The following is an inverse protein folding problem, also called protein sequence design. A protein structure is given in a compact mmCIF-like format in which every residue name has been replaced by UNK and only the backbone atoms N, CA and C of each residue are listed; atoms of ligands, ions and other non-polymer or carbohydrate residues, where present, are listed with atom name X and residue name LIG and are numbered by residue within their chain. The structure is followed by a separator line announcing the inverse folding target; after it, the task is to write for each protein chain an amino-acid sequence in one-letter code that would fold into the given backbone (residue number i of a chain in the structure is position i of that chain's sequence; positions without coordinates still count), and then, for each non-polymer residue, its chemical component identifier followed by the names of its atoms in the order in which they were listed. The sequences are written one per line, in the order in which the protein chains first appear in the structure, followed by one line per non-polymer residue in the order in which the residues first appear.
data_IF_102793960799
#
_entry.id   IF_102793960799
#
_cell.length_a   1.000
_cell.length_b   1.000
_cell.length_c   1.000
_cell.angle_alpha   90.00
_cell.angle_beta   90.00
_cell.angle_gamma   90.00
#
_symmetry.space_group_name_H-M   'P 1'
#
loop_
_entity.id
_entity.type
_entity.pdbx_description
1 polymer ?
#
# COMPACT_ATOMS: atom_id res chain seq x y z
N UNK A 1 -49.49 -8.32 -37.26
CA UNK A 1 -48.59 -6.99 -37.94
C UNK A 1 -47.25 -7.35 -37.98
N UNK A 2 -47.01 -7.33 -39.29
CA UNK A 2 -45.11 -8.20 -39.53
C UNK A 2 -44.70 -7.12 -38.53
N UNK A 3 -43.31 -7.78 -37.94
CA UNK A 3 -42.87 -7.06 -36.72
C UNK A 3 -41.38 -6.52 -37.71
N UNK A 4 -40.38 -5.26 -37.26
CA UNK A 4 -39.51 -4.89 -37.78
C UNK A 4 -38.54 -5.75 -38.46
N UNK A 5 -38.01 -7.16 -37.53
CA UNK A 5 -37.14 -7.62 -38.34
C UNK A 5 -37.46 -8.19 -39.38
N UNK A 6 -38.63 -8.88 -39.87
CA UNK A 6 -39.38 -9.59 -41.19
C UNK A 6 -38.94 -8.38 -42.22
N UNK A 7 -38.91 -7.02 -42.51
CA UNK A 7 -38.67 -6.04 -43.52
C UNK A 7 -36.87 -6.40 -43.78
N UNK A 8 -36.46 -6.54 -43.11
CA UNK A 8 -34.66 -6.39 -42.86
C UNK A 8 -34.21 -7.92 -43.13
N UNK A 9 -35.04 -8.98 -42.99
CA UNK A 9 -34.57 -10.23 -43.39
C UNK A 9 -33.96 -10.32 -45.11
N UNK A 10 -34.41 -9.91 -45.54
CA UNK A 10 -33.54 -10.11 -47.38
C UNK A 10 -32.82 -9.50 -47.35
N UNK A 11 -31.89 -8.39 -46.45
CA UNK A 11 -30.75 -8.36 -46.33
C UNK A 11 -29.33 -9.17 -45.84
N UNK A 12 -30.60 -9.19 -44.67
CA UNK A 12 -29.44 -10.42 -43.84
C UNK A 12 -29.69 -12.18 -44.40
N UNK A 13 -30.41 -12.46 -45.51
CA UNK A 13 -30.05 -13.44 -45.70
C UNK A 13 -29.26 -13.43 -47.28
N UNK A 14 -29.32 -11.97 -47.68
CA UNK A 14 -28.29 -11.49 -49.07
C UNK A 14 -26.85 -11.61 -48.44
N UNK A 15 -26.91 -11.00 -46.92
CA UNK A 15 -25.26 -10.85 -45.96
C UNK A 15 -24.63 -11.81 -45.90
N UNK A 16 -25.46 -12.96 -45.01
CA UNK A 16 -25.06 -14.49 -45.11
C UNK A 16 -24.74 -15.31 -45.97
N UNK A 17 -25.57 -15.07 -47.25
CA UNK A 17 -25.09 -15.62 -48.38
C UNK A 17 -23.83 -14.76 -49.12
N UNK A 18 -23.41 -13.78 -48.99
CA UNK A 18 -21.98 -12.89 -49.76
C UNK A 18 -20.70 -13.85 -48.16
N UNK A 19 -21.24 -13.97 -46.65
CA UNK A 19 -19.92 -14.39 -46.36
C UNK A 19 -19.98 -15.76 -46.33
N UNK A 20 -20.71 -16.40 -46.97
CA UNK A 20 -20.64 -17.70 -47.35
C UNK A 20 -20.12 -18.18 -48.51
N UNK A 21 -19.84 -17.17 -49.37
CA UNK A 21 -18.99 -17.13 -50.81
C UNK A 21 -17.92 -16.46 -50.49
N UNK A 22 -17.28 -15.59 -49.26
CA UNK A 22 -16.00 -14.91 -48.70
C UNK A 22 -15.64 -16.36 -48.62
N UNK A 23 -15.99 -17.22 -47.41
CA UNK A 23 -15.71 -18.27 -46.89
C UNK A 23 -15.21 -19.69 -48.04
N UNK A 24 -15.96 -19.55 -48.66
CA UNK A 24 -15.51 -20.48 -49.81
C UNK A 24 -14.76 -20.04 -50.45
N UNK A 25 -14.47 -18.44 -50.81
CA UNK A 25 -13.15 -17.88 -51.62
C UNK A 25 -13.94 -17.93 -52.99
N UNK A 26 -15.18 -18.24 -53.33
CA UNK A 26 -16.19 -18.08 -53.90
C UNK A 26 -16.52 -17.15 -55.12
N UNK A 27 -16.53 -15.70 -54.35
CA UNK A 27 -16.83 -14.20 -54.62
C UNK A 27 -16.32 -13.78 -55.50
N UNK A 28 -16.96 -13.82 -56.47
CA UNK A 28 -17.11 -13.40 -58.15
C UNK A 28 -17.38 -11.86 -58.74
N UNK A 29 -18.56 -11.63 -58.21
CA UNK A 29 -19.11 -9.94 -58.02
C UNK A 29 -18.16 -9.41 -57.38
N UNK A 30 -18.47 -8.16 -58.34
CA UNK A 30 -17.80 -6.78 -57.90
C UNK A 30 -18.24 -6.48 -56.55
N UNK A 31 -17.26 -5.79 -55.37
CA UNK A 31 -17.83 -5.43 -54.26
C UNK A 31 -19.14 -4.04 -54.49
N UNK A 32 -19.14 -3.48 -55.73
CA UNK A 32 -19.66 -2.22 -55.68
C UNK A 32 -20.92 -2.85 -56.72
N UNK A 33 -21.31 -3.50 -56.56
CA UNK A 33 -22.96 -4.33 -57.36
C UNK A 33 -23.29 -4.89 -56.17
N UNK A 34 -22.81 -6.15 -55.33
CA UNK A 34 -22.58 -6.22 -54.10
C UNK A 34 -23.28 -5.13 -53.21
N UNK A 35 -22.38 -3.90 -52.74
CA UNK A 35 -23.18 -2.58 -51.97
C UNK A 35 -24.23 -2.25 -52.67
N UNK A 36 -24.44 -1.68 -54.41
CA UNK A 36 -25.27 -1.10 -55.25
C UNK A 36 -26.65 -2.20 -55.07
N UNK A 37 -27.09 -3.66 -54.62
CA UNK A 37 -27.72 -4.52 -54.27
C UNK A 37 -28.02 -4.09 -53.03
N UNK A 38 -26.63 -4.45 -51.80
CA UNK A 38 -27.29 -4.20 -50.08
C UNK A 38 -28.35 -2.84 -50.20
N UNK A 39 -27.50 -1.83 -50.93
CA UNK A 39 -28.49 -0.59 -51.02
C UNK A 39 -30.07 -0.72 -51.24
N UNK A 40 -30.19 -1.38 -52.20
CA UNK A 40 -31.93 -1.21 -52.88
C UNK A 40 -32.53 -2.36 -52.07
N UNK A 41 -31.77 -3.33 -50.81
CA UNK A 41 -32.75 -4.01 -50.36
C UNK A 41 -32.75 -3.18 -49.39
N UNK A 42 -31.94 -2.14 -48.08
CA UNK A 42 -31.98 -0.94 -47.40
C UNK A 42 -33.17 -0.23 -47.97
N UNK A 43 -33.66 0.20 -49.01
CA UNK A 43 -34.18 0.89 -49.74
C UNK A 43 -35.80 0.55 -49.31
N UNK A 44 -35.63 -0.68 -49.80
CA UNK A 44 -37.05 -1.64 -50.07
C UNK A 44 -37.45 -1.71 -48.28
N UNK A 45 -36.87 -2.18 -47.59
CA UNK A 45 -36.78 -2.48 -46.46
C UNK A 45 -37.54 -0.83 -45.58
N UNK A 46 -37.07 -0.07 -45.55
CA UNK A 46 -37.41 1.11 -45.12
C UNK A 46 -39.05 1.54 -45.57
N UNK A 47 -38.93 1.49 -46.73
CA UNK A 47 -40.22 1.89 -47.66
C UNK A 47 -41.50 1.25 -46.95
N UNK A 48 -40.92 -0.35 -47.25
CA UNK A 48 -41.86 -1.34 -46.61
C UNK A 48 -42.38 -1.32 -45.37
N UNK A 49 -41.22 -0.77 -44.45
CA UNK A 49 -41.82 -0.78 -43.01
C UNK A 49 -42.20 0.61 -42.43
N UNK A 50 -41.89 1.42 -43.27
CA UNK A 50 -42.95 2.61 -43.03
C UNK A 50 -44.29 2.71 -43.94
N UNK A 51 -44.49 2.14 -44.50
CA UNK A 51 -45.87 1.71 -45.74
C UNK A 51 -46.26 0.65 -44.83
N UNK A 52 -46.06 0.08 -43.80
CA UNK A 52 -46.98 -0.89 -42.63
C UNK A 52 -47.08 -0.08 -41.60
N UNK A 53 -46.81 0.97 -41.25
CA UNK A 53 -46.61 1.81 -40.07
C UNK A 53 -45.97 1.79 -39.11
N UNK A 54 -44.60 1.40 -39.56
CA UNK A 54 -43.24 1.45 -38.57
C UNK A 54 -42.96 3.18 -37.84
N UNK A 55 -42.78 3.17 -37.07
CA UNK A 55 -42.15 4.77 -36.29
C UNK A 55 -40.81 4.86 -37.39
N UNK A 56 -40.26 5.99 -37.87
CA UNK A 56 -39.49 6.58 -38.35
C UNK A 56 -38.43 6.33 -37.88
N UNK A 57 -38.27 6.86 -36.53
CA UNK A 57 -36.82 6.62 -35.72
C UNK A 57 -36.35 4.78 -35.85
N UNK A 58 -37.74 4.23 -35.19
CA UNK A 58 -37.32 2.76 -34.90
C UNK A 58 -36.53 1.72 -37.07
N UNK A 59 -37.27 2.28 -37.58
CA UNK A 59 -37.08 1.84 -39.12
C UNK A 59 -35.36 2.52 -39.10
N UNK A 60 -34.96 3.94 -39.08
CA UNK A 60 -33.67 3.74 -38.76
C UNK A 60 -32.45 3.23 -38.21
N UNK A 61 -33.27 3.40 -37.03
CA UNK A 61 -32.20 2.33 -36.07
C UNK A 61 -31.99 0.88 -36.65
N UNK A 62 -32.90 0.32 -36.67
CA UNK A 62 -33.14 -1.04 -37.64
C UNK A 62 -31.91 -0.63 -38.79
N UNK A 63 -32.24 0.06 -39.53
CA UNK A 63 -31.05 0.14 -40.74
C UNK A 63 -29.85 -0.17 -40.27
N UNK A 64 -29.48 0.89 -39.54
CA UNK A 64 -27.93 1.42 -39.24
C UNK A 64 -27.95 -0.34 -38.53
N UNK A 65 -28.28 -0.67 -37.89
CA UNK A 65 -27.96 -1.88 -37.17
C UNK A 65 -27.50 -3.29 -38.45
N UNK A 66 -28.54 -2.94 -39.59
CA UNK A 66 -28.27 -4.39 -40.45
C UNK A 66 -26.90 -4.03 -41.63
N UNK A 67 -26.43 -2.67 -41.97
CA UNK A 67 -25.42 -2.06 -42.51
C UNK A 67 -24.40 -2.16 -41.51
N UNK A 68 -24.39 -1.84 -40.23
CA UNK A 68 -23.36 -2.06 -39.59
C UNK A 68 -22.89 -3.70 -39.36
N UNK A 69 -23.57 -4.44 -39.48
CA UNK A 69 -23.28 -5.79 -39.88
C UNK A 69 -23.22 -6.19 -41.21
N UNK A 70 -23.54 -5.85 -42.35
CA UNK A 70 -23.71 -5.94 -43.54
C UNK A 70 -21.79 -5.53 -43.82
N UNK A 71 -21.71 -4.76 -43.68
CA UNK A 71 -20.40 -3.26 -43.88
C UNK A 71 -19.01 -4.50 -42.98
N UNK A 72 -19.28 -4.96 -41.52
CA UNK A 72 -18.33 -5.92 -41.28
C UNK A 72 -18.56 -7.23 -41.89
N UNK A 73 -19.06 -8.02 -42.49
CA UNK A 73 -19.13 -9.22 -43.64
C UNK A 73 -18.20 -8.46 -44.74
N UNK A 74 -18.52 -7.35 -45.20
CA UNK A 74 -17.46 -7.09 -46.71
C UNK A 74 -15.84 -6.72 -46.24
N UNK A 75 -15.89 -6.28 -44.93
CA UNK A 75 -14.51 -6.29 -44.17
C UNK A 75 -13.66 -7.79 -44.00
N UNK A 76 -14.73 -8.81 -44.12
CA UNK A 76 -14.06 -10.00 -43.96
C UNK A 76 -13.31 -10.96 -45.19
N UNK A 77 -13.49 -10.03 -46.15
CA UNK A 77 -12.74 -10.40 -47.65
C UNK A 77 -11.53 -9.39 -48.06
N UNK A 78 -10.29 -9.48 -47.76
CA UNK A 78 -8.98 -8.84 -48.09
C UNK A 78 -9.00 -8.12 -49.10
N UNK A 79 -9.73 -8.44 -50.31
CA UNK A 79 -10.01 -7.86 -51.75
C UNK A 79 -10.77 -7.09 -52.12
N UNK A 80 -11.73 -6.83 -51.22
CA UNK A 80 -12.78 -5.62 -50.92
C UNK A 80 -12.17 -4.46 -50.16
N UNK A 81 -11.26 -4.63 -49.07
CA UNK A 81 -11.39 -3.52 -48.24
C UNK A 81 -10.97 -2.06 -48.60
N UNK A 82 -10.73 -1.89 -49.93
CA UNK A 82 -9.96 -0.95 -50.55
C UNK A 82 -10.85 -0.24 -51.96
N UNK A 83 -11.99 -0.78 -52.32
CA UNK A 83 -12.39 -0.94 -53.71
C UNK A 83 -14.02 -0.49 -53.56
N UNK A 84 -14.20 -0.14 -52.42
CA UNK A 84 -16.07 0.65 -52.62
C UNK A 84 -15.89 1.74 -50.77
N UNK A 85 -16.89 2.63 -51.14
CA UNK A 85 -16.94 2.94 -49.72
C UNK A 85 -18.09 2.20 -48.77
N UNK A 86 -17.96 2.15 -47.32
CA UNK A 86 -18.56 1.47 -46.94
C UNK A 86 -20.12 1.96 -47.02
N UNK A 87 -21.24 1.33 -46.22
CA UNK A 87 -22.66 1.85 -46.53
C UNK A 87 -22.68 2.66 -45.43
N UNK A 88 -22.08 2.50 -44.63
CA UNK A 88 -22.00 3.27 -42.99
C UNK A 88 -21.41 4.85 -43.42
N UNK A 89 -20.61 4.83 -43.59
CA UNK A 89 -20.39 6.41 -44.37
C UNK A 89 -21.56 6.97 -45.30
N UNK A 90 -22.05 6.26 -46.46
CA UNK A 90 -22.74 7.01 -47.50
C UNK A 90 -24.11 6.80 -46.89
N UNK A 91 -24.58 6.01 -45.82
CA UNK A 91 -26.37 6.16 -45.40
C UNK A 91 -26.04 6.62 -44.49
N UNK A 92 -25.09 7.03 -43.44
CA UNK A 92 -25.48 7.63 -41.49
C UNK A 92 -24.22 8.39 -41.41
N UNK A 93 -23.12 8.46 -42.32
CA UNK A 93 -22.52 9.64 -41.88
C UNK A 93 -21.22 8.99 -41.19
N UNK A 94 -20.92 7.72 -40.64
CA UNK A 94 -19.99 7.41 -39.54
C UNK A 94 -19.32 6.28 -40.45
N UNK A 95 -17.78 6.51 -39.83
CA UNK A 95 -17.02 5.22 -39.94
C UNK A 95 -16.28 4.74 -38.83
N UNK A 96 -17.31 4.56 -37.56
CA UNK A 96 -16.98 3.91 -36.52
C UNK A 96 -18.33 2.85 -36.19
N UNK A 97 -19.33 2.43 -37.33
CA UNK A 97 -20.37 1.62 -36.49
C UNK A 97 -20.09 0.57 -35.71
N UNK A 98 -18.85 0.00 -35.99
CA UNK A 98 -18.51 -0.98 -35.18
C UNK A 98 -18.55 -0.35 -33.19
N UNK A 99 -18.18 0.34 -33.38
CA UNK A 99 -18.33 0.78 -31.42
C UNK A 99 -20.12 1.61 -31.76
N UNK A 100 -20.45 2.29 -32.21
CA UNK A 100 -21.74 3.20 -32.34
C UNK A 100 -22.99 2.20 -32.51
N UNK A 101 -23.12 0.60 -32.83
CA UNK A 101 -23.86 -0.11 -32.09
C UNK A 101 -23.84 -0.33 -31.41
N UNK A 102 -23.34 -0.59 -30.44
CA UNK A 102 -23.47 -1.15 -29.15
C UNK A 102 -23.46 0.07 -28.06
N UNK A 103 -23.29 1.07 -28.50
CA UNK A 103 -23.75 2.43 -27.62
C UNK A 103 -25.19 2.23 -27.87
N UNK A 104 -25.89 2.39 -29.50
CA UNK A 104 -26.69 2.48 -29.81
C UNK A 104 -28.23 1.37 -29.28
N UNK A 105 -27.33 0.10 -29.43
CA UNK A 105 -28.16 -1.07 -28.42
C UNK A 105 -28.05 -0.62 -26.92
N UNK A 106 -27.16 -0.38 -26.09
CA UNK A 106 -27.48 0.27 -24.60
C UNK A 106 -28.61 1.13 -24.27
N UNK A 107 -28.79 2.19 -25.64
CA UNK A 107 -29.53 3.60 -25.32
C UNK A 107 -30.43 2.92 -25.93
N UNK A 108 -31.43 1.79 -26.61
CA UNK A 108 -32.53 1.64 -26.42
C UNK A 108 -33.81 1.23 -25.16
N UNK A 109 -34.72 2.02 -25.36
CA UNK A 109 -35.99 1.86 -24.05
C UNK A 109 -37.13 1.01 -24.20
N UNK A 110 -37.40 1.10 -22.38
CA UNK A 110 -38.87 -0.42 -22.97
C UNK A 110 -39.93 0.72 -24.36
N UNK A 111 -40.20 -0.44 -24.99
CA UNK A 111 -40.63 0.48 -26.39
C UNK A 111 -40.04 -0.16 -27.70
N UNK A 112 -38.62 -0.27 -27.40
CA UNK A 112 -37.78 -0.27 -28.72
C UNK A 112 -37.75 -2.03 -28.86
N UNK A 113 -38.18 -2.66 -28.47
CA UNK A 113 -38.09 -4.66 -28.77
C UNK A 113 -37.92 -4.99 -29.79
N UNK A 114 -38.96 -4.46 -30.41
CA UNK A 114 -38.53 -4.72 -32.11
C UNK A 114 -37.38 -4.32 -32.93
N UNK A 115 -36.50 -3.00 -32.60
CA UNK A 115 -35.23 -2.63 -32.99
C UNK A 115 -34.54 -3.15 -32.66
N UNK A 116 -34.57 -3.18 -30.70
CA UNK A 116 -33.37 -4.62 -30.22
C UNK A 116 -33.77 -5.80 -30.96
N UNK A 117 -34.60 -5.70 -31.19
CA UNK A 117 -34.76 -7.72 -32.01
C UNK A 117 -34.42 -7.76 -33.19
N UNK A 118 -33.65 -6.29 -34.36
CA UNK A 118 -32.81 -6.66 -35.62
C UNK A 118 -31.55 -6.41 -34.82
N UNK A 119 -31.21 -5.80 -33.87
CA UNK A 119 -29.81 -6.13 -33.37
C UNK A 119 -29.32 -6.88 -32.47
N UNK A 120 -30.21 -7.59 -31.88
CA UNK A 120 -29.73 -8.90 -31.47
C UNK A 120 -29.82 -9.74 -32.51
N UNK A 121 -30.79 -9.51 -33.82
CA UNK A 121 -30.53 -11.13 -34.99
C UNK A 121 -29.05 -10.50 -35.56
N UNK A 122 -28.66 -9.54 -35.55
CA UNK A 122 -26.91 -9.20 -36.34
C UNK A 122 -26.11 -9.91 -35.42
N UNK A 123 -26.52 -10.00 -33.66
CA UNK A 123 -25.41 -10.38 -32.85
C UNK A 123 -25.52 -12.11 -32.86
N UNK A 124 -26.70 -12.68 -33.05
CA UNK A 124 -26.96 -13.74 -33.48
C UNK A 124 -26.23 -14.20 -34.91
N UNK A 125 -26.18 -13.30 -35.69
CA UNK A 125 -25.45 -13.77 -37.17
C UNK A 125 -24.07 -13.37 -37.02
N UNK A 126 -23.19 -13.22 -35.62
CA UNK A 126 -21.91 -13.27 -35.78
C UNK A 126 -21.23 -11.92 -36.07
N UNK A 127 -22.57 -10.62 -35.69
CA UNK A 127 -21.87 -9.58 -35.63
C UNK A 127 -20.71 -9.34 -34.24
N UNK A 128 -19.61 -9.12 -34.71
CA UNK A 128 -18.75 -8.62 -33.36
C UNK A 128 -18.51 -7.01 -32.92
N UNK A 129 -18.29 -6.41 -33.97
CA UNK A 129 -18.05 -4.89 -33.80
C UNK A 129 -16.72 -4.46 -33.15
N UNK A 130 -16.98 -4.11 -31.80
CA UNK A 130 -15.56 -3.82 -30.48
C UNK A 130 -14.85 -4.32 -30.06
N UNK A 131 -15.82 -5.94 -30.09
CA UNK A 131 -15.87 -6.94 -29.29
C UNK A 131 -14.49 -8.12 -29.77
N UNK A 132 -13.65 -7.49 -31.41
CA UNK A 132 -13.53 -8.98 -32.34
C UNK A 132 -12.05 -9.47 -31.62
N UNK A 133 -11.64 -9.23 -30.61
CA UNK A 133 -10.87 -10.16 -30.09
C UNK A 133 -11.51 -11.11 -28.96
N UNK A 134 -13.38 -11.11 -28.44
CA UNK A 134 -13.30 -12.28 -27.78
C UNK A 134 -13.71 -13.55 -28.72
N UNK A 135 -13.72 -14.89 -28.26
CA UNK A 135 -13.65 -16.11 -28.66
C UNK A 135 -14.97 -16.72 -28.07
N UNK A 136 -16.07 -17.03 -28.29
CA UNK A 136 -17.75 -17.53 -28.13
C UNK A 136 -17.99 -16.70 -27.30
N UNK A 137 -19.30 -17.38 -26.49
CA UNK A 137 -20.27 -16.33 -25.49
C UNK A 137 -19.89 -16.56 -24.09
N UNK A 138 -18.50 -17.05 -23.81
CA UNK A 138 -17.95 -16.46 -22.34
C UNK A 138 -17.94 -15.42 -21.82
N UNK A 139 -17.32 -13.79 -22.83
CA UNK A 139 -16.79 -13.20 -23.19
C UNK A 139 -18.17 -11.91 -22.16
N UNK A 140 -17.61 -9.93 -22.56
CA UNK A 140 -18.65 -9.64 -22.59
C UNK A 140 -20.03 -9.17 -23.41
N UNK A 141 -19.06 -9.78 -24.98
CA UNK A 141 -20.44 -9.64 -25.83
C UNK A 141 -21.25 -11.44 -25.64
N UNK A 142 -20.69 -11.93 -24.97
CA UNK A 142 -22.03 -13.28 -24.68
C UNK A 142 -23.37 -12.72 -23.31
N UNK A 143 -22.20 -11.78 -22.60
CA UNK A 143 -23.14 -10.82 -21.78
C UNK A 143 -24.42 -10.01 -21.95
N UNK A 144 -23.41 -9.22 -23.36
CA UNK A 144 -24.62 -8.56 -23.72
C UNK A 144 -25.66 -9.49 -24.89
N UNK A 145 -25.45 -10.34 -25.03
CA UNK A 145 -26.59 -11.49 -25.85
C UNK A 145 -27.30 -11.93 -24.66
N UNK A 146 -27.08 -12.44 -24.15
CA UNK A 146 -27.91 -12.77 -22.17
C UNK A 146 -28.43 -11.57 -22.33
N UNK A 147 -28.14 -10.52 -21.57
CA UNK A 147 -28.76 -9.16 -21.35
C UNK A 147 -29.85 -8.76 -22.08
N UNK A 148 -29.68 -9.10 -23.42
CA UNK A 148 -30.96 -7.96 -24.51
C UNK A 148 -31.74 -9.48 -24.46
N UNK A 149 -31.37 -10.79 -24.77
CA UNK A 149 -32.64 -11.73 -24.96
C UNK A 149 -33.92 -11.72 -24.21
N UNK A 150 -33.88 -11.45 -22.81
CA UNK A 150 -34.72 -11.34 -21.89
C UNK A 150 -35.59 -10.04 -22.61
N UNK A 151 -35.31 -8.88 -23.73
CA UNK A 151 -35.50 -7.91 -23.09
C UNK A 151 -36.44 -8.25 -25.25
N UNK A 152 -36.19 -9.26 -25.46
CA UNK A 152 -37.24 -9.32 -27.16
C UNK A 152 -38.17 -9.47 -27.04
N UNK A 153 -39.31 -8.99 -28.05
CA UNK A 153 -40.68 -9.78 -27.49
C UNK A 153 -40.83 -10.87 -27.84
N UNK A 154 -39.65 -11.73 -28.29
CA UNK A 154 -39.81 -13.04 -28.19
C UNK A 154 -39.03 -13.35 -27.19
N UNK A 155 -38.74 -13.91 -26.27
CA UNK A 155 -37.49 -14.16 -25.63
C UNK A 155 -37.15 -15.55 -25.81
N UNK A 156 -35.70 -15.86 -26.23
CA UNK A 156 -35.33 -17.33 -26.54
C UNK A 156 -35.69 -18.33 -25.24
N UNK A 157 -35.58 -19.37 -25.65
CA UNK A 157 -35.93 -20.09 -23.93
C UNK A 157 -34.55 -20.54 -23.56
N UNK A 158 -34.55 -20.50 -22.28
CA UNK A 158 -33.38 -20.58 -21.73
C UNK A 158 -32.98 -21.78 -22.01
N UNK A 159 -31.47 -22.18 -22.13
CA UNK A 159 -30.76 -23.45 -22.75
C UNK A 159 -30.69 -24.27 -21.20
N UNK A 160 -31.13 -24.15 -20.31
CA UNK A 160 -31.09 -24.86 -18.81
C UNK A 160 -32.70 -25.39 -18.98
N UNK A 161 -33.68 -24.33 -19.97
CA UNK A 161 -34.84 -25.37 -19.21
C UNK A 161 -35.41 -26.21 -20.78
N UNK A 162 -34.43 -25.97 -21.97
CA UNK A 162 -34.49 -26.80 -23.04
C UNK A 162 -34.67 -28.54 -22.72
N UNK A 163 -33.95 -28.75 -21.53
CA UNK A 163 -33.79 -30.42 -20.86
C UNK A 163 -35.35 -30.75 -20.38
N UNK A 164 -35.80 -29.48 -19.88
CA UNK A 164 -37.25 -29.73 -19.18
C UNK A 164 -38.26 -29.45 -20.19
N UNK A 165 -38.49 -28.38 -20.64
CA UNK A 165 -39.40 -28.37 -21.57
C UNK A 165 -39.29 -28.65 -23.32
N UNK A 166 -40.61 -29.20 -23.23
CA UNK A 166 -40.39 -30.14 -24.59
C UNK A 166 -41.13 -29.61 -25.62
N UNK A 167 -39.96 -29.13 -26.46
CA UNK A 167 -39.80 -27.83 -27.62
C UNK A 167 -40.80 -28.78 -28.63
N UNK A 168 -41.31 -29.52 -29.17
CA UNK A 168 -41.37 -30.19 -29.90
C UNK A 168 -42.69 -31.26 -30.08
N UNK A 169 -43.76 -31.48 -30.55
CA UNK A 169 -45.00 -32.09 -29.86
C UNK A 169 -45.04 -33.87 -30.35
N UNK A 170 -43.30 -34.02 -30.52
CA UNK A 170 -43.27 -35.51 -30.48
C UNK A 170 -43.65 -36.04 -29.52
N UNK A 171 -43.77 -37.65 -29.36
CA UNK A 171 -44.42 -38.19 -28.24
C UNK A 171 -43.23 -38.81 -27.48
N UNK A 172 -42.94 -37.66 -26.27
CA UNK A 172 -41.92 -38.50 -25.14
C UNK A 172 -42.77 -39.48 -24.55
N UNK A 173 -43.81 -40.25 -24.62
CA UNK A 173 -43.99 -41.13 -24.19
C UNK A 173 -43.09 -42.45 -24.38
N UNK A 174 -41.84 -42.03 -25.71
CA UNK A 174 -41.06 -42.83 -26.23
C UNK A 174 -40.13 -43.23 -25.10
N UNK A 175 -39.75 -44.30 -24.23
CA UNK A 175 -38.84 -44.33 -23.89
C UNK A 175 -37.52 -44.46 -24.73
N UNK A 176 -36.55 -43.71 -24.53
CA UNK A 176 -35.42 -43.74 -25.31
C UNK A 176 -34.64 -44.66 -25.65
N UNK A 177 -34.12 -44.77 -27.06
CA UNK A 177 -33.37 -46.37 -26.91
C UNK A 177 -32.12 -46.25 -25.97
N UNK A 178 -32.18 -47.39 -25.51
CA UNK A 178 -30.92 -48.03 -24.48
C UNK A 178 -29.64 -47.26 -25.37
N UNK A 179 -28.81 -46.00 -25.00
CA UNK A 179 -27.51 -45.97 -25.65
C UNK A 179 -26.32 -46.74 -24.85
N UNK A 180 -25.62 -47.08 -25.39
CA UNK A 180 -24.40 -48.07 -25.36
C UNK A 180 -23.88 -47.67 -23.99
N UNK A 181 -24.21 -49.46 -23.21
CA UNK A 181 -23.99 -49.90 -22.25
C UNK A 181 -22.66 -49.52 -21.70
N UNK A 182 -21.94 -48.41 -21.48
CA UNK A 182 -20.42 -48.49 -20.97
C UNK A 182 -20.91 -49.30 -19.20
N UNK A 183 -19.74 -49.89 -19.49
CA UNK A 183 -19.43 -50.59 -17.88
C UNK A 183 -19.31 -50.07 -16.89
N UNK A 184 -20.48 -49.43 -16.05
CA UNK A 184 -20.42 -48.58 -14.93
C UNK A 184 -19.69 -48.69 -13.87
N UNK A 185 -18.88 -49.75 -13.99
CA UNK A 185 -18.02 -50.26 -12.93
C UNK A 185 -16.71 -49.86 -12.66
N UNK A 186 -16.41 -49.48 -14.03
CA UNK A 186 -15.45 -48.34 -14.07
C UNK A 186 -15.48 -47.03 -13.77
N UNK A 187 -16.61 -46.42 -14.06
CA UNK A 187 -17.07 -45.37 -13.90
C UNK A 187 -16.93 -44.92 -12.29
N UNK A 188 -17.38 -46.12 -11.34
CA UNK A 188 -17.75 -45.84 -10.26
C UNK A 188 -16.14 -46.33 -9.43
N UNK A 189 -15.65 -46.94 -10.06
CA UNK A 189 -14.46 -46.96 -9.45
C UNK A 189 -13.52 -45.78 -9.46
N UNK A 190 -13.45 -45.57 -10.86
CA UNK A 190 -12.53 -44.13 -11.51
C UNK A 190 -13.12 -42.81 -10.53
N UNK A 191 -14.64 -42.62 -10.09
CA UNK A 191 -15.04 -41.58 -9.11
C UNK A 191 -15.03 -41.88 -8.17
N UNK A 192 -14.74 -42.92 -7.30
CA UNK A 192 -14.60 -43.49 -6.07
C UNK A 192 -12.43 -42.72 -6.10
N UNK A 193 -11.89 -43.23 -6.99
CA UNK A 193 -10.28 -43.09 -6.93
C UNK A 193 -10.48 -41.30 -7.35
N UNK A 194 -11.32 -40.76 -8.12
CA UNK A 194 -10.83 -39.16 -8.30
C UNK A 194 -11.28 -38.44 -7.33
N UNK A 195 -12.57 -39.03 -6.49
CA UNK A 195 -12.51 -38.04 -4.79
C UNK A 195 -11.54 -38.59 -4.44
N UNK A 196 -11.17 -39.54 -4.22
CA UNK A 196 -9.75 -39.80 -3.06
C UNK A 196 -8.86 -38.96 -3.09
N UNK A 197 -8.50 -38.95 -4.32
CA UNK A 197 -7.24 -38.38 -5.21
C UNK A 197 -7.23 -37.11 -4.72
N UNK A 198 -8.53 -36.24 -5.11
CA UNK A 198 -9.11 -35.07 -4.75
C UNK A 198 -9.18 -34.64 -3.55
N UNK A 199 -9.44 -35.38 -2.34
CA UNK A 199 -9.29 -35.10 -0.58
C UNK A 199 -7.69 -35.08 -0.50
N UNK A 200 -6.96 -36.00 -1.01
CA UNK A 200 -5.83 -36.53 -0.75
C UNK A 200 -4.54 -35.44 -1.23
N UNK A 201 -5.17 -34.77 -2.18
CA UNK A 201 -4.25 -33.54 -2.87
C UNK A 201 -4.43 -32.35 -1.69
N UNK A 202 -5.53 -31.52 -1.10
CA UNK A 202 -5.92 -30.99 -0.26
C UNK A 202 -5.12 -31.07 1.09
N UNK A 203 -5.54 -32.24 1.44
CA UNK A 203 -5.02 -32.69 2.54
C UNK A 203 -3.53 -33.19 2.62
N UNK A 204 -2.58 -33.53 1.78
CA UNK A 204 -1.43 -33.30 1.24
C UNK A 204 -0.60 -31.99 1.85
N UNK A 205 -1.48 -31.62 0.60
CA UNK A 205 -0.74 -29.78 0.51
C UNK A 205 -1.24 -29.50 1.99
N UNK A 206 -2.43 -29.58 2.59
CA UNK A 206 -2.06 -29.36 4.43
C UNK A 206 -1.36 -29.65 4.96
N UNK A 207 -1.10 -31.13 5.01
CA UNK A 207 -0.02 -31.46 5.86
C UNK A 207 1.84 -30.91 5.43
N UNK A 208 1.42 -31.05 4.42
CA UNK A 208 2.91 -30.20 3.67
C UNK A 208 3.00 -28.65 3.88
N UNK A 209 2.07 -27.95 4.10
CA UNK A 209 2.15 -26.37 4.44
C UNK A 209 2.51 -26.49 6.45
N UNK A 210 1.76 -27.39 6.74
CA UNK A 210 1.98 -27.67 8.82
C UNK A 210 3.73 -28.37 8.70
N UNK A 211 3.82 -29.35 7.96
CA UNK A 211 5.10 -29.80 8.27
C UNK A 211 6.32 -29.23 7.29
N UNK A 212 5.68 -28.38 6.41
CA UNK A 212 6.96 -27.88 5.94
C UNK A 212 7.66 -26.86 6.80
N UNK A 213 9.05 -26.63 7.46
CA UNK A 213 9.18 -25.75 8.01
C UNK A 213 9.34 -24.83 7.00
N UNK A 214 8.91 -23.62 7.95
CA UNK A 214 8.68 -22.30 6.85
C UNK A 214 9.84 -22.06 6.55
N UNK A 215 10.28 -21.97 5.60
CA UNK A 215 11.70 -21.65 5.24
C UNK A 215 12.24 -20.93 5.74
N UNK A 216 13.39 -21.40 6.46
CA UNK A 216 14.15 -20.58 7.60
C UNK A 216 15.10 -19.11 6.04
N UNK A 217 14.50 -18.40 5.50
CA UNK A 217 15.43 -17.39 5.23
C UNK A 217 16.06 -16.93 6.12
N UNK A 218 17.40 -16.76 5.98
CA UNK A 218 18.59 -16.59 6.86
C UNK A 218 18.49 -14.93 7.10
N UNK A 219 18.72 -14.87 8.47
CA UNK A 219 18.42 -13.30 8.82
C UNK A 219 18.69 -12.43 7.42
N UNK A 220 17.36 -11.63 8.06
CA UNK A 220 17.68 -9.87 6.28
C UNK A 220 18.69 -9.74 6.99
N UNK A 221 19.42 -8.57 5.58
CA UNK A 221 20.11 -7.65 6.14
C UNK A 221 20.30 -6.93 7.09
N UNK A 222 18.62 -6.43 7.21
CA UNK A 222 18.14 -5.50 8.37
C UNK A 222 18.91 -6.41 10.00
N UNK A 223 18.52 -7.28 9.65
CA UNK A 223 18.89 -8.37 11.02
C UNK A 223 20.05 -8.73 11.56
N UNK A 224 21.13 -8.62 10.28
CA UNK A 224 22.33 -8.81 10.78
C UNK A 224 23.44 -7.63 10.85
N UNK A 225 22.49 -6.22 10.79
CA UNK A 225 23.19 -5.30 11.03
C UNK A 225 22.60 -4.93 12.80
N UNK A 226 21.52 -5.20 12.92
CA UNK A 226 20.38 -4.77 13.92
C UNK A 226 21.35 -5.95 14.92
N UNK A 227 22.07 -6.94 14.64
CA UNK A 227 23.03 -7.97 15.36
C UNK A 227 24.26 -7.58 15.58
N UNK A 228 24.69 -6.75 15.18
CA UNK A 228 25.90 -6.34 14.93
C UNK A 228 26.11 -5.03 15.57
N UNK A 229 25.39 -4.06 15.73
CA UNK A 229 25.10 -3.36 16.24
C UNK A 229 25.00 -3.31 17.74
N UNK A 230 23.98 -3.98 18.11
CA UNK A 230 23.59 -4.42 19.16
C UNK A 230 24.76 -5.15 19.99
N UNK A 231 26.14 -5.17 19.71
CA UNK A 231 27.17 -5.93 20.60
C UNK A 231 27.91 -4.75 21.18
N UNK A 232 27.67 -3.17 20.78
CA UNK A 232 28.44 -2.13 21.15
C UNK A 232 27.95 -1.84 22.69
N UNK A 233 28.75 -1.53 23.77
CA UNK A 233 29.13 -1.31 24.81
C UNK A 233 28.68 0.29 25.15
N UNK A 234 27.57 0.70 26.05
CA UNK A 234 27.49 1.88 25.99
C UNK A 234 27.18 3.07 24.85
N UNK A 235 26.42 2.34 24.11
CA UNK A 235 25.72 2.84 22.81
C UNK A 235 24.35 2.48 22.64
N UNK A 236 24.25 3.94 22.09
CA UNK A 236 22.40 3.65 21.43
C UNK A 236 22.89 4.12 19.72
N UNK A 237 22.48 2.75 19.04
CA UNK A 237 22.35 2.70 17.53
C UNK A 237 21.61 2.49 16.88
N UNK A 238 20.85 3.13 15.97
CA UNK A 238 19.75 2.63 15.07
C UNK A 238 20.04 2.50 13.81
N UNK A 239 20.01 1.38 12.87
CA UNK A 239 20.47 1.37 11.80
C UNK A 239 18.72 1.19 10.77
N UNK A 240 18.65 1.58 9.32
CA UNK A 240 17.90 1.15 8.61
C UNK A 240 18.73 1.09 7.40
N UNK A 241 17.93 -0.03 7.08
CA UNK A 241 18.32 -1.07 5.29
C UNK A 241 17.49 -0.88 4.69
N UNK A 242 17.16 -0.14 3.63
CA UNK A 242 16.23 -0.32 2.67
C UNK A 242 16.58 -1.75 1.84
N UNK A 243 15.66 -1.94 0.78
CA UNK A 243 15.50 -2.91 -0.15
C UNK A 243 16.35 -3.21 -1.11
N UNK A 244 17.66 -2.13 -1.63
CA UNK A 244 18.61 -2.28 -2.12
C UNK A 244 20.14 -2.49 -1.76
N UNK A 245 19.68 -2.44 -0.19
CA UNK A 245 20.73 -2.92 0.72
C UNK A 245 21.60 -1.27 1.14
N UNK A 246 20.96 -0.09 0.95
CA UNK A 246 21.42 1.35 1.33
C UNK A 246 21.42 0.94 2.76
N UNK A 247 22.35 1.50 3.72
CA UNK A 247 22.31 1.27 5.15
C UNK A 247 22.53 2.78 5.63
N UNK A 248 21.60 3.08 6.67
CA UNK A 248 21.91 4.21 7.41
C UNK A 248 22.16 4.20 8.70
N UNK A 249 22.72 4.73 9.34
CA UNK A 249 23.29 4.56 10.81
C UNK A 249 23.43 5.55 11.67
N UNK A 250 22.66 5.70 12.45
CA UNK A 250 22.28 7.01 13.56
C UNK A 250 22.92 6.24 15.00
N UNK A 251 23.31 7.25 15.84
CA UNK A 251 23.57 7.19 17.41
C UNK A 251 24.68 7.62 17.96
N UNK A 252 25.19 7.04 18.98
CA UNK A 252 26.59 7.17 19.80
C UNK A 252 27.40 5.73 19.94
N UNK A 253 28.71 6.08 20.35
CA UNK A 253 29.35 4.89 20.77
C UNK A 253 30.30 5.27 22.11
N UNK A 254 30.92 4.70 22.80
CA UNK A 254 31.59 5.20 23.74
C UNK A 254 32.85 5.42 23.52
N UNK A 255 33.72 4.94 22.56
CA UNK A 255 34.79 5.60 22.37
C UNK A 255 34.62 6.01 20.46
N UNK A 256 35.75 6.94 20.58
CA UNK A 256 36.81 7.00 19.04
C UNK A 256 37.01 5.57 18.12
N UNK A 257 37.37 4.46 18.81
CA UNK A 257 37.95 3.25 18.32
C UNK A 257 36.91 2.51 17.75
N UNK A 258 35.38 2.43 18.71
CA UNK A 258 34.40 1.77 18.36
C UNK A 258 33.99 2.64 16.97
N UNK A 259 33.85 3.73 16.92
CA UNK A 259 33.07 4.03 15.60
C UNK A 259 33.83 3.73 14.19
N UNK A 260 35.31 2.99 14.46
CA UNK A 260 35.89 2.69 13.11
C UNK A 260 35.81 1.35 13.27
N UNK A 261 35.63 0.65 14.26
CA UNK A 261 35.30 -0.34 14.39
C UNK A 261 33.69 -1.04 13.62
N UNK A 262 32.65 0.34 13.78
CA UNK A 262 31.37 -0.24 13.54
C UNK A 262 31.42 0.06 12.19
N UNK A 263 32.23 1.06 11.78
CA UNK A 263 32.68 1.13 10.17
C UNK A 263 33.11 -0.40 9.47
N UNK A 264 33.76 -1.13 9.76
CA UNK A 264 34.46 -2.17 9.22
C UNK A 264 33.36 -2.84 9.53
N UNK A 265 33.23 -2.76 11.25
CA UNK A 265 31.46 -4.77 11.21
C UNK A 265 30.70 -4.66 9.98
N UNK A 266 29.99 -3.11 10.15
CA UNK A 266 28.61 -2.91 9.40
C UNK A 266 29.08 -3.14 7.94
N UNK A 267 30.00 -2.94 7.28
CA UNK A 267 30.78 -2.92 6.07
C UNK A 267 31.31 -4.49 5.52
N UNK A 268 31.72 -5.13 6.49
CA UNK A 268 31.57 -6.71 6.66
C UNK A 268 30.59 -7.49 5.99
N UNK A 269 29.57 -6.77 6.39
CA UNK A 269 28.58 -7.88 6.32
C UNK A 269 27.77 -7.46 4.86
N UNK A 270 27.46 -9.20 4.40
CA UNK A 270 27.21 -9.47 2.98
C UNK A 270 25.42 -8.65 2.80
N UNK A 271 25.57 -7.70 1.94
CA UNK A 271 24.21 -6.85 1.33
C UNK A 271 24.11 -5.87 1.85
N UNK A 272 25.25 -5.02 2.43
CA UNK A 272 25.06 -3.96 3.32
C UNK A 272 26.02 -3.00 1.64
N UNK A 273 25.35 -1.97 1.22
CA UNK A 273 25.18 -1.06 0.66
C UNK A 273 26.00 0.54 0.82
N UNK A 274 26.42 1.56 0.52
CA UNK A 274 26.83 2.81 1.12
C UNK A 274 26.41 3.14 2.32
N UNK A 275 27.09 2.56 3.33
CA UNK A 275 26.83 3.04 4.60
C UNK A 275 27.06 4.40 5.10
N UNK A 276 25.75 4.68 5.06
CA UNK A 276 26.11 6.49 6.17
C UNK A 276 25.97 6.54 7.54
N UNK A 277 27.29 7.17 8.04
CA UNK A 277 27.04 7.24 9.52
C UNK A 277 26.64 8.80 10.62
N UNK A 278 25.92 8.82 10.91
CA UNK A 278 25.53 9.76 11.37
C UNK A 278 25.39 9.56 13.03
N UNK A 279 26.99 8.94 13.77
CA UNK A 279 27.26 8.38 14.65
C UNK A 279 27.82 9.48 15.40
N UNK A 280 27.46 9.89 16.66
CA UNK A 280 28.57 10.36 17.76
C UNK A 280 29.47 9.92 18.70
N UNK A 281 30.46 10.63 19.24
CA UNK A 281 30.95 9.97 20.29
C UNK A 281 30.77 10.36 21.66
N UNK A 282 30.35 9.74 22.62
CA UNK A 282 29.59 9.44 23.72
C UNK A 282 30.44 8.76 24.66
N UNK A 283 31.50 9.93 25.43
CA UNK A 283 31.86 8.59 26.18
C UNK A 283 30.96 8.00 27.76
N UNK A 284 31.78 7.34 28.11
CA UNK A 284 31.03 6.91 30.04
C UNK A 284 31.60 7.42 30.66
N UNK A 285 30.24 7.99 31.66
CA UNK A 285 29.11 7.47 31.60
C UNK A 285 28.00 8.76 31.33
N UNK A 286 28.33 9.70 30.42
CA UNK A 286 27.41 10.31 29.44
C UNK A 286 26.75 9.46 28.91
N UNK A 287 26.88 8.56 28.11
CA UNK A 287 26.45 7.74 27.10
C UNK A 287 25.19 6.95 27.93
N UNK A 288 25.72 6.17 29.04
CA UNK A 288 24.34 5.63 30.10
C UNK A 288 23.85 6.53 30.60
N UNK A 289 24.03 8.03 31.53
CA UNK A 289 22.85 9.27 31.36
C UNK A 289 21.83 9.39 30.42
N UNK A 290 22.48 9.74 29.09
CA UNK A 290 21.64 10.16 27.71
C UNK A 290 20.60 8.82 27.34
N UNK A 291 21.64 7.34 27.03
CA UNK A 291 20.33 6.49 27.29
C UNK A 291 19.25 6.22 28.44
N UNK A 292 19.38 6.12 29.23
CA UNK A 292 18.77 6.15 30.74
C UNK A 292 17.47 7.04 30.45
N UNK A 293 17.84 8.96 30.19
CA UNK A 293 17.04 9.88 30.68
C UNK A 293 16.52 10.20 28.94
N UNK A 294 17.20 9.38 27.39
CA UNK A 294 15.89 9.77 26.39
C UNK A 294 14.57 9.84 26.39
N UNK A 295 14.61 8.52 27.11
CA UNK A 295 12.73 8.27 26.54
C UNK A 295 11.91 9.74 27.96
N UNK A 296 12.38 10.02 28.74
CA UNK A 296 11.83 11.39 29.33
C UNK A 296 12.40 12.74 29.13
N UNK A 297 13.23 13.11 28.43
CA UNK A 297 13.88 14.11 27.58
C UNK A 297 12.74 14.17 26.40
N UNK A 298 12.25 12.88 25.70
CA UNK A 298 11.23 13.00 24.52
C UNK A 298 9.98 13.28 24.99
N UNK A 299 9.84 12.72 26.21
CA UNK A 299 8.48 13.02 26.81
C UNK A 299 8.43 14.51 27.03
N UNK A 300 9.30 14.82 27.55
CA UNK A 300 9.03 16.78 28.40
C UNK A 300 9.51 17.41 27.13
N UNK A 301 9.82 16.99 25.70
CA UNK A 301 9.91 17.92 24.46
C UNK A 301 8.36 17.89 24.12
N UNK A 302 7.85 16.62 23.45
CA UNK A 302 6.37 16.29 22.91
C UNK A 302 5.00 16.83 24.20
N UNK A 303 5.58 16.79 25.19
CA UNK A 303 4.18 17.22 26.08
C UNK A 303 4.33 18.91 26.04
N UNK A 304 6.20 19.35 25.94
CA UNK A 304 6.27 20.60 26.12
C UNK A 304 5.28 21.01 27.82
N UNK A 305 6.16 20.07 28.61
CA UNK A 305 6.69 20.31 29.71
C UNK A 305 7.13 21.19 30.36
N UNK A 306 8.20 21.90 29.56
CA UNK A 306 9.17 23.03 29.77
C UNK A 306 10.38 23.03 30.69
N UNK A 307 10.54 21.71 31.26
CA UNK A 307 11.55 21.72 32.25
C UNK A 307 13.03 21.62 30.66
N UNK A 308 13.36 22.81 31.72
CA UNK A 308 14.82 22.99 30.57
C UNK A 308 15.94 23.49 31.51
N UNK A 309 17.35 23.21 31.06
CA UNK A 309 18.78 23.40 31.59
C UNK A 309 19.81 24.16 30.27
N UNK A 310 19.63 25.61 30.82
CA UNK A 310 20.99 26.81 30.37
C UNK A 310 21.79 27.04 30.85
N UNK A 311 23.14 26.83 30.10
CA UNK A 311 24.31 28.31 30.57
C UNK A 311 23.73 29.36 31.19
N UNK A 312 24.15 30.08 32.57
CA UNK A 312 23.77 31.18 32.85
C UNK A 312 24.66 32.23 32.00
N UNK A 313 25.58 32.42 31.60
CA UNK A 313 26.26 32.78 31.10
C UNK A 313 25.93 33.47 29.38
N UNK A 314 25.99 34.47 28.89
CA UNK A 314 25.68 34.20 27.48
C UNK A 314 26.86 34.13 26.33
N UNK A 315 27.65 33.07 26.57
CA UNK A 315 28.34 32.51 26.03
C UNK A 315 27.63 30.55 25.60
N UNK A 316 28.46 30.45 24.23
CA UNK A 316 28.08 29.29 24.09
C UNK A 316 28.19 27.45 24.85
N UNK A 317 28.03 26.69 24.72
CA UNK A 317 28.22 25.58 25.53
C UNK A 317 29.72 25.19 25.77
N UNK A 318 30.61 26.35 25.67
CA UNK A 318 32.31 25.68 26.23
C UNK A 318 32.25 26.64 28.01
N UNK A 319 33.03 25.90 28.29
CA UNK A 319 34.04 26.59 29.38
C UNK A 319 35.02 26.59 29.74
N UNK A 320 35.77 27.27 30.17
CA UNK A 320 37.58 27.62 29.72
C UNK A 320 37.75 27.64 31.76
N UNK A 321 38.91 27.00 31.73
CA UNK A 321 39.94 26.13 33.05
C UNK A 321 39.42 27.86 33.81
N UNK A 322 38.88 26.70 35.28
CA UNK A 322 39.04 28.44 36.30
C UNK A 322 37.49 28.97 36.38
N UNK A 323 36.48 28.95 35.24
CA UNK A 323 35.09 29.09 34.94
C UNK A 323 34.51 28.65 36.07
N UNK A 324 33.57 29.42 36.42
CA UNK A 324 32.53 28.50 37.31
C UNK A 324 31.12 27.75 36.44
N UNK A 325 30.78 26.53 36.99
CA UNK A 325 30.10 26.02 36.47
C UNK A 325 28.60 26.33 36.94
N UNK A 326 28.11 27.50 36.31
CA UNK A 326 26.79 27.49 36.32
C UNK A 326 25.55 27.61 35.84
N UNK A 327 24.38 26.62 36.08
CA UNK A 327 23.63 26.57 35.08
C UNK A 327 22.22 27.17 35.87
N UNK A 328 21.04 27.61 34.38
CA UNK A 328 19.82 28.27 34.75
C UNK A 328 19.19 27.16 34.63
N UNK A 329 17.96 26.80 34.95
CA UNK A 329 17.03 26.01 35.44
C UNK A 329 15.86 26.74 35.11
N UNK A 330 15.06 25.41 34.28
CA UNK A 330 13.39 26.35 34.57
C UNK A 330 12.74 24.55 34.55
N UNK A 331 11.94 24.81 35.88
CA UNK A 331 11.37 23.75 36.42
C UNK A 331 10.02 23.40 35.59
N UNK A 332 9.64 22.21 35.02
CA UNK A 332 8.18 21.58 34.33
C UNK A 332 7.40 22.37 34.91
N UNK A 333 6.43 22.11 34.15
CA UNK A 333 5.26 23.03 34.46
C UNK A 333 4.03 22.30 35.27
N UNK A 334 4.72 21.86 36.21
CA UNK A 334 4.41 21.15 37.41
C UNK A 334 5.13 21.21 38.56
N UNK A 335 4.73 21.52 39.96
CA UNK A 335 5.31 21.28 41.59
C UNK A 335 6.05 19.78 41.01
N UNK A 336 7.08 19.61 41.73
CA UNK A 336 8.56 18.39 41.84
C UNK A 336 9.34 18.64 42.52
N UNK A 337 10.27 18.01 42.42
CA UNK A 337 11.67 17.67 43.23
C UNK A 337 12.25 17.56 41.71
N UNK A 338 13.05 18.60 42.15
CA UNK A 338 14.20 18.50 40.77
C UNK A 338 15.96 17.94 41.48
N UNK A 339 16.53 17.40 40.47
CA UNK A 339 17.64 16.49 40.64
C UNK A 339 18.57 17.28 39.51
N UNK A 340 20.05 17.66 39.67
CA UNK A 340 20.60 18.12 38.94
C UNK A 340 22.17 18.14 39.23
N UNK A 341 22.75 17.20 38.25
CA UNK A 341 23.67 16.15 38.05
C UNK A 341 25.01 16.79 37.15
N UNK A 342 25.88 16.91 37.20
CA UNK A 342 27.15 17.30 36.43
C UNK A 342 28.37 15.97 36.58
N UNK A 343 28.06 15.47 35.50
CA UNK A 343 28.62 14.33 34.73
C UNK A 343 30.63 14.63 34.50
N UNK A 344 31.71 14.73 34.78
CA UNK A 344 32.96 15.04 33.89
C UNK A 344 33.69 14.20 33.34
N UNK A 345 34.58 14.59 32.60
CA UNK A 345 35.10 13.23 32.04
C UNK A 345 35.61 12.18 32.56
N UNK A 346 36.49 12.10 34.07
CA UNK A 346 36.90 11.23 34.87
C UNK A 346 35.79 10.41 35.19
N UNK A 347 34.35 10.67 34.93
CA UNK A 347 33.65 9.83 35.55
C UNK A 347 33.01 9.88 36.68
N UNK A 348 33.29 11.35 37.28
CA UNK A 348 32.65 11.71 38.36
C UNK A 348 31.01 12.07 38.52
N UNK A 349 30.56 12.46 39.61
CA UNK A 349 29.29 12.77 39.34
C UNK A 349 29.33 13.90 40.59
N UNK A 350 28.76 15.42 39.82
CA UNK A 350 28.84 16.71 41.13
C UNK A 350 27.26 16.68 41.53
N UNK A 351 26.93 16.55 42.46
CA UNK A 351 24.91 16.80 42.71
C UNK A 351 24.96 18.23 42.60
N UNK A 352 25.33 18.95 41.29
CA UNK A 352 24.60 20.27 41.66
C UNK A 352 23.46 20.83 42.58
N UNK A 353 22.23 19.78 42.57
CA UNK A 353 21.41 20.14 43.05
C UNK A 353 20.59 18.33 43.59
N UNK A 354 19.77 18.16 44.76
CA UNK A 354 19.91 18.63 45.75
C UNK A 354 21.37 18.85 46.41
N UNK A 355 21.58 19.52 47.20
CA UNK A 355 22.96 19.27 48.14
C UNK A 355 23.08 20.56 49.33
N UNK A 356 23.88 20.47 50.36
CA UNK A 356 23.83 20.95 51.35
C UNK A 356 24.51 22.64 51.15
N UNK A 357 24.30 23.14 49.98
CA UNK A 357 25.22 24.49 49.59
C UNK A 357 23.83 25.22 49.13
N UNK A 358 23.01 24.66 48.20
CA UNK A 358 22.01 25.17 47.77
C UNK A 358 20.69 25.33 48.46
N UNK A 359 19.80 26.80 48.40
CA UNK A 359 18.85 26.92 49.26
C UNK A 359 17.45 26.16 48.24
N UNK A 360 16.32 25.74 49.32
CA UNK A 360 15.61 24.97 49.03
C UNK A 360 15.55 23.85 48.43
N UNK A 361 17.05 22.86 48.45
CA UNK A 361 17.64 21.21 48.52
C UNK A 361 17.16 20.29 49.07
N UNK A 362 16.22 19.84 48.21
CA UNK A 362 15.24 18.27 48.66
C UNK A 362 13.70 18.86 48.88
N UNK A 363 13.54 19.71 48.61
CA UNK A 363 12.19 20.78 48.84
C UNK A 363 11.45 20.45 47.32
N UNK A 364 10.31 20.61 47.16
CA UNK A 364 9.38 20.81 46.04
C UNK A 364 9.57 22.13 45.37
N UNK A 365 10.09 22.38 43.86
CA UNK A 365 10.42 23.12 43.83
C UNK A 365 8.35 23.95 42.75
N UNK A 366 8.18 25.32 42.68
CA UNK A 366 6.90 25.29 42.24
C UNK A 366 7.17 25.05 40.48
N UNK A 367 5.90 24.68 39.95
CA UNK A 367 5.97 24.91 38.25
C UNK A 367 6.19 26.07 37.91
N UNK A 368 7.10 25.78 36.86
CA UNK A 368 7.84 26.93 36.48
C UNK A 368 8.40 27.92 36.81
N UNK A 369 9.39 27.23 38.39
CA UNK A 369 9.87 28.18 38.94
C UNK A 369 11.51 28.59 38.07
N UNK A 370 11.82 29.34 38.12
CA UNK A 370 13.44 29.58 37.72
C UNK A 370 14.32 29.56 38.78
N UNK A 371 15.62 29.44 38.87
CA UNK A 371 16.43 28.80 39.80
C UNK A 371 18.00 28.67 39.46
N UNK A 372 18.78 29.38 39.79
CA UNK A 372 20.03 28.89 38.94
C UNK A 372 21.14 28.00 39.95
N UNK A 373 21.36 27.36 39.73
CA UNK A 373 22.53 26.33 40.29
C UNK A 373 23.61 26.06 40.16
N UNK A 374 24.48 26.11 41.42
CA UNK A 374 25.98 26.01 41.44
C UNK A 374 26.70 27.56 41.67
N UNK A 375 25.72 28.53 42.31
CA UNK A 375 26.00 29.61 42.22
C UNK A 375 26.42 29.48 44.21
N UNK A 376 26.04 28.71 44.75
CA UNK A 376 25.92 28.98 46.28
C UNK A 376 27.73 28.57 46.90
N UNK A 377 28.72 29.45 46.13
CA UNK A 377 30.36 29.17 47.03
C UNK A 377 30.39 29.69 47.56
N UNK A 378 31.27 30.35 47.97
CA UNK A 378 32.02 31.08 49.38
C UNK A 378 32.49 31.87 48.82
N UNK A 379 31.26 33.45 49.17
CA UNK A 379 31.12 34.74 48.54
C UNK A 379 30.44 35.31 47.33
N UNK A 380 29.55 34.15 47.15
CA UNK A 380 28.47 34.09 46.09
C UNK A 380 28.97 33.56 44.81
N UNK A 381 30.12 33.52 44.44
CA UNK A 381 30.23 32.31 43.26
C UNK A 381 30.21 31.41 43.46
N UNK A 382 30.21 30.17 42.24
CA UNK A 382 29.95 29.25 42.18
C UNK A 382 31.08 28.18 43.01
N UNK A 383 30.75 26.71 43.54
CA UNK A 383 31.74 26.02 44.26
C UNK A 383 31.81 25.40 42.66
N UNK A 384 31.51 24.71 41.53
CA UNK A 384 32.66 24.02 41.03
C UNK A 384 33.68 24.91 39.65
N UNK A 385 34.49 24.63 39.74
CA UNK A 385 35.51 24.96 38.91
C UNK A 385 35.91 24.29 37.27
N UNK A 386 35.75 24.52 36.14
CA UNK A 386 36.36 23.49 35.45
C UNK A 386 38.16 23.61 35.76
N UNK A 387 38.36 22.19 35.88
CA UNK A 387 39.67 21.77 35.98
C UNK A 387 40.16 20.55 34.81
N UNK A 388 41.22 20.29 34.94
CA UNK A 388 41.83 19.45 33.95
C UNK A 388 41.22 18.05 34.30
N UNK A 389 41.36 16.65 33.64
CA UNK A 389 40.82 16.93 32.07
C UNK A 389 39.96 17.54 31.53
N UNK A 390 40.17 18.24 30.53
CA UNK A 390 39.29 18.87 29.59
C UNK A 390 38.58 17.98 28.36
N UNK A 391 37.56 18.45 28.46
CA UNK A 391 36.61 17.64 27.30
C UNK A 391 35.31 17.68 27.08
N UNK A 392 34.25 16.53 26.63
CA UNK A 392 32.96 16.65 26.27
C UNK A 392 32.28 16.33 27.82
N UNK A 393 31.46 17.18 28.43
CA UNK A 393 30.79 16.41 29.58
C UNK A 393 29.57 16.84 29.66
N UNK A 394 28.75 16.56 30.47
CA UNK A 394 27.00 16.95 30.44
C UNK A 394 26.70 17.14 31.93
N UNK A 395 25.36 17.68 31.76
CA UNK A 395 24.30 18.13 32.59
C UNK A 395 23.24 17.69 32.72
N UNK A 396 22.73 16.73 33.48
CA UNK A 396 21.44 16.45 33.93
C UNK A 396 20.64 16.87 34.35
N UNK A 397 19.65 16.67 34.53
CA UNK A 397 18.36 17.52 34.77
C UNK A 397 17.07 16.82 35.11
N UNK A 398 16.34 15.97 36.13
CA UNK A 398 15.27 15.05 36.22
C UNK A 398 14.40 16.24 36.92
N UNK A 399 13.07 16.23 36.70
CA UNK A 399 11.79 16.62 37.47
C UNK A 399 11.04 15.26 37.94
N UNK A 400 10.30 15.20 39.05
CA UNK A 400 9.87 14.14 39.60
C UNK A 400 8.83 14.50 40.66
N UNK A 401 7.38 13.84 40.25
CA UNK A 401 6.69 13.78 41.38
C UNK A 401 6.96 13.94 42.86
N UNK A 402 7.82 12.83 43.40
CA UNK A 402 8.51 12.13 44.52
C UNK A 402 10.02 11.95 44.13
N UNK A 403 10.57 11.94 46.00
CA UNK A 403 12.04 11.84 45.64
C UNK A 403 12.97 10.80 45.20
N UNK A 404 13.76 11.30 44.05
CA UNK A 404 14.24 10.17 43.27
C UNK A 404 15.31 9.13 44.12
N UNK A 405 15.29 9.39 45.86
CA UNK A 405 16.24 9.02 46.44
C UNK A 405 15.91 9.68 47.62
N UNK A 406 16.49 8.85 49.13
CA UNK A 406 16.07 9.36 50.40
C UNK A 406 17.79 9.64 50.89
N UNK A 407 17.64 11.04 51.54
CA UNK A 407 18.42 11.77 52.06
C UNK A 407 19.23 12.57 50.51
N UNK A 408 20.40 13.46 51.39
CA UNK A 408 21.21 14.17 50.59
C UNK A 408 22.58 12.90 49.72
N UNK A 409 22.62 13.33 48.59
CA UNK A 409 24.16 12.29 48.24
C UNK A 409 25.65 13.55 48.69
N UNK A 410 26.45 12.85 48.75
CA UNK A 410 28.07 13.42 48.75
C UNK A 410 27.72 14.67 47.60
N UNK A 411 28.34 15.56 47.76
CA UNK A 411 29.14 16.44 46.75
C UNK A 411 29.18 16.09 45.60
N UNK A 412 30.34 15.25 45.57
CA UNK A 412 30.72 14.34 44.31
C UNK A 412 31.44 12.82 44.86
N UNK A 413 30.57 12.15 43.76
CA UNK A 413 30.91 10.41 44.11
C UNK A 413 31.10 9.64 42.20
N UNK A 414 31.63 8.73 42.21
CA UNK A 414 31.62 8.11 41.28
C UNK A 414 30.75 7.64 40.45
N UNK A 415 30.73 7.72 39.29
CA UNK A 415 29.52 7.33 38.02
C UNK A 415 28.78 5.62 38.10
N UNK A 416 29.97 4.98 38.47
CA UNK A 416 29.58 3.45 38.22
C UNK A 416 28.82 3.24 40.12
N UNK A 417 28.97 4.24 41.38
CA UNK A 417 28.28 4.20 42.35
C UNK A 417 26.61 4.73 41.97
N UNK A 418 27.01 5.62 41.46
CA UNK A 418 25.25 6.50 41.39
C UNK A 418 24.48 5.60 40.34
N UNK A 419 24.95 5.51 38.89
CA UNK A 419 24.64 5.29 37.91
C UNK A 419 23.52 3.85 38.32
N UNK A 420 23.71 3.22 38.83
CA UNK A 420 22.82 1.72 39.40
C UNK A 420 21.79 2.40 40.24
N UNK A 421 22.08 3.45 41.03
CA UNK A 421 20.78 4.21 41.88
C UNK A 421 19.85 4.63 41.14
N UNK A 422 19.97 6.08 40.15
CA UNK A 422 19.61 6.53 39.47
C UNK A 422 19.06 5.46 38.55
N UNK A 423 19.55 4.73 37.69
CA UNK A 423 18.86 3.38 37.14
C UNK A 423 17.22 2.97 38.05
N UNK A 424 17.71 2.85 39.29
CA UNK A 424 16.79 1.97 39.85
C UNK A 424 15.32 3.08 40.16
N UNK A 425 15.99 4.19 40.42
CA UNK A 425 15.14 5.55 40.18
C UNK A 425 13.97 5.70 39.62
N UNK A 426 14.66 5.74 38.36
CA UNK A 426 14.06 5.92 37.03
C UNK A 426 13.03 4.74 36.82
N UNK A 427 13.58 3.64 36.92
CA UNK A 427 12.75 2.51 36.90
C UNK A 427 11.18 2.25 37.75
N UNK A 428 11.64 2.61 39.18
CA UNK A 428 10.56 3.18 39.74
C UNK A 428 9.76 4.47 39.57
N UNK A 429 10.14 4.89 39.02
CA UNK A 429 9.40 6.42 38.11
C UNK A 429 8.93 6.08 37.07
N UNK A 430 8.64 5.07 36.00
CA UNK A 430 8.12 4.64 34.57
C UNK A 430 6.97 5.20 35.14
N UNK A 431 5.98 4.81 35.91
CA UNK A 431 4.47 5.36 35.90
C UNK A 431 3.90 6.57 36.54
N UNK A 432 5.29 7.24 36.68
CA UNK A 432 4.96 8.86 37.14
C UNK A 432 4.74 9.52 35.70
N UNK A 433 3.88 10.09 35.23
CA UNK A 433 3.44 11.20 34.29
C UNK A 433 4.02 12.66 34.59
N UNK A 434 4.68 12.72 35.82
CA UNK A 434 5.38 13.97 36.33
C UNK A 434 7.01 13.96 35.75
N UNK A 435 7.36 12.33 36.03
CA UNK A 435 9.03 12.17 35.53
C UNK A 435 9.07 12.68 34.09
N UNK A 436 10.00 13.75 33.98
CA UNK A 436 10.60 14.37 32.91
C UNK A 436 11.85 14.66 33.29
N UNK A 437 12.57 14.89 32.15
CA UNK A 437 14.45 15.12 32.11
C UNK A 437 14.44 15.96 30.86
N UNK A 438 15.75 16.52 30.97
CA UNK A 438 16.51 17.19 30.08
C UNK A 438 18.05 17.03 30.19
N UNK A 439 18.64 17.52 29.24
CA UNK A 439 20.38 17.38 29.34
C UNK A 439 20.60 18.11 28.44
N UNK A 440 22.24 18.87 28.69
CA UNK A 440 23.40 19.37 27.91
C UNK A 440 24.46 18.64 27.87
N UNK A 441 25.16 18.81 26.99
CA UNK A 441 26.08 18.78 26.59
C UNK A 441 27.38 20.34 26.69
N UNK A 442 28.23 20.09 27.85
CA UNK A 442 29.11 21.01 27.67
C UNK A 442 30.69 20.86 27.38
N UNK A 443 31.66 21.80 26.79
CA UNK A 443 33.10 21.32 26.53
C UNK A 443 34.17 22.43 27.36
N UNK A 444 34.97 21.35 28.08
CA UNK A 444 36.04 22.00 29.00
C UNK A 444 37.02 22.29 27.69
N UNK A 445 37.42 23.43 28.12
CA UNK A 445 39.29 23.73 27.26
C UNK A 445 39.78 24.32 28.22
N UNK A 446 41.59 24.46 27.99
CA UNK A 446 42.09 25.01 28.96
C UNK A 446 41.76 26.20 28.43
N UNK A 447 42.49 27.39 29.56
CA UNK A 447 43.17 28.91 29.20
C UNK A 447 44.17 28.71 28.07
N UNK A 448 43.97 29.48 27.13
CA UNK A 448 44.62 29.88 25.72
C UNK A 448 45.52 30.60 25.96
#
# INVERSE_FOLDING_TARGET
MARLLEFFVPLFSFGLAIDEQIIDSAAQDSVDEVYARARALVEQARRSALAAGKPTAAVEAAAFAVVAWFDEIITRNPTWWSHASPMQVSLFNTNNAGNEFFEHLSNLKGGDEEVREVYYHALLLGFVGQYYYETGDHGELGKIKELNSRQLPVAPAPLHTLREEQVTPQPYLMKDPSGPRYPKSWDALVLKLGVTVALLIPIAYLVWFFVSPAKLAGPSVQQLVAQEIAGYVCADLSANVDKDGVTSIGGYVSKPIDLERLRTDVAGIPGVKTPSYQVKVLIWPHCEVVKLLTPYRQRNLDRHDGLAVTPTTGHSDRFVKDEQVIVKLIQANHDGYLYVDYYTVEGQVIHLFPNQREPHSGQVIAASGQLDVGQSGVQGGGWITVDAPFGQELISVVSSAKPLYQGLRPDSEAANVYLPLLKQAVEASRGDDKFVADFMTIQTEPTR
#
